data_IF_231239057022
#
_entry.id   IF_231239057022
#
_cell.length_a   1.000
_cell.length_b   1.000
_cell.length_c   1.000
_cell.angle_alpha   90.00
_cell.angle_beta   90.00
_cell.angle_gamma   90.00
#
_symmetry.space_group_name_H-M   'P 1'
#
loop_
_entity.id
_entity.type
_entity.pdbx_description
1 polymer ?
#
# COMPACT_ATOMS: atom_id res chain seq x y z
N UNK A 1 -21.03 -5.04 -15.34
CA UNK A 1 -21.16 -4.05 -14.22
C UNK A 1 -20.38 -4.44 -13.06
N UNK A 2 -19.59 -4.16 -12.96
CA UNK A 2 -19.09 -4.48 -11.62
C UNK A 2 -19.12 -3.45 -10.69
N UNK A 3 -20.29 -3.99 -9.98
CA UNK A 3 -20.77 -3.59 -8.58
C UNK A 3 -20.76 -3.87 -7.56
N UNK A 4 -20.25 -3.54 -6.40
CA UNK A 4 -19.88 -4.51 -5.30
C UNK A 4 -20.49 -3.53 -3.79
N UNK A 5 -21.08 -4.02 -3.46
CA UNK A 5 -21.11 -3.24 -2.02
C UNK A 5 -19.98 -2.77 -1.07
N UNK A 6 -19.89 -1.65 -0.99
CA UNK A 6 -18.53 -1.17 0.01
C UNK A 6 -18.28 -2.03 1.25
N UNK A 7 -19.75 -1.49 1.78
CA UNK A 7 -20.14 -2.28 3.17
C UNK A 7 -19.21 -3.90 3.47
N UNK A 8 -19.50 -4.81 2.28
CA UNK A 8 -18.68 -6.14 2.39
C UNK A 8 -17.44 -5.86 2.97
N UNK A 9 -16.48 -5.25 1.69
CA UNK A 9 -15.41 -5.10 2.04
C UNK A 9 -14.95 -4.39 3.72
N UNK A 10 -15.58 -3.62 3.99
CA UNK A 10 -15.44 -2.99 5.49
C UNK A 10 -15.76 -4.12 6.51
N UNK A 11 -16.77 -5.21 6.00
CA UNK A 11 -17.00 -6.55 7.07
C UNK A 11 -15.53 -7.27 6.69
N UNK A 12 -14.87 -7.53 5.82
CA UNK A 12 -13.97 -8.22 5.87
C UNK A 12 -12.99 -7.88 6.22
N UNK A 13 -12.38 -6.68 6.49
CA UNK A 13 -11.43 -5.86 7.03
C UNK A 13 -11.27 -5.95 8.34
N UNK A 14 -13.00 -5.74 8.72
CA UNK A 14 -13.10 -5.50 10.27
C UNK A 14 -12.84 -7.28 11.03
N UNK A 15 -13.22 -8.48 9.80
CA UNK A 15 -13.01 -9.61 10.35
C UNK A 15 -12.05 -9.86 10.28
N UNK A 16 -10.61 -9.52 9.23
CA UNK A 16 -9.22 -10.03 9.76
C UNK A 16 -8.86 -9.42 10.99
N UNK A 17 -8.40 -8.06 11.59
CA UNK A 17 -7.94 -7.21 12.40
C UNK A 17 -9.01 -7.13 13.74
N UNK A 18 -10.15 -8.27 13.69
CA UNK A 18 -11.11 -8.17 14.70
C UNK A 18 -11.83 -6.69 15.08
N UNK A 19 -11.42 -5.77 14.33
CA UNK A 19 -12.51 -4.40 14.81
C UNK A 19 -12.16 -3.56 13.71
N UNK A 20 -12.95 -2.75 13.25
CA UNK A 20 -12.92 -1.57 12.46
C UNK A 20 -11.90 -0.90 12.63
N UNK A 21 -10.62 -0.64 11.76
CA UNK A 21 -9.44 0.12 12.35
C UNK A 21 -9.52 1.08 10.72
N UNK A 22 -9.96 0.63 9.94
CA UNK A 22 -10.13 1.84 8.65
C UNK A 22 -10.96 1.92 7.51
N UNK A 23 -11.53 3.55 7.40
CA UNK A 23 -12.75 3.64 6.98
C UNK A 23 -12.94 3.71 5.49
N UNK A 24 -13.92 3.19 5.10
CA UNK A 24 -14.18 2.96 3.78
C UNK A 24 -13.46 2.53 3.21
N UNK A 25 -12.50 0.86 3.26
CA UNK A 25 -11.65 0.26 2.05
C UNK A 25 -12.52 -0.15 1.42
N UNK A 26 -11.57 0.34 -0.03
CA UNK A 26 -12.34 0.07 -1.34
C UNK A 26 -12.22 -1.82 -1.20
N UNK A 27 -12.87 -2.59 -2.02
CA UNK A 27 -13.37 -3.96 -2.02
C UNK A 27 -11.94 -4.98 -2.90
N UNK A 28 -11.45 -5.50 -2.53
CA UNK A 28 -9.63 -6.34 -2.84
C UNK A 28 -10.08 -6.90 -3.90
N UNK A 29 -11.82 -7.66 -4.02
CA UNK A 29 -11.81 -8.50 -4.98
C UNK A 29 -12.14 -8.06 -6.46
N UNK A 30 -12.57 -6.54 -6.53
CA UNK A 30 -12.78 -5.64 -7.71
C UNK A 30 -11.09 -5.56 -8.06
N UNK A 31 -9.96 -5.18 -7.48
CA UNK A 31 -8.97 -4.67 -8.01
C UNK A 31 -8.46 -6.40 -8.57
N UNK A 32 -8.55 -7.56 -7.38
CA UNK A 32 -8.05 -9.42 -7.91
C UNK A 32 -8.60 -8.76 -9.29
N UNK A 33 -9.73 -8.57 -9.93
CA UNK A 33 -10.44 -8.87 -11.03
C UNK A 33 -9.85 -7.93 -12.43
N UNK A 34 -9.57 -6.99 -11.71
CA UNK A 34 -9.09 -5.62 -12.36
C UNK A 34 -7.72 -6.20 -13.01
N UNK A 35 -6.60 -6.68 -12.23
CA UNK A 35 -5.28 -7.48 -12.19
C UNK A 35 -5.46 -8.62 -12.84
N UNK A 36 -6.22 -9.74 -13.41
CA UNK A 36 -6.61 -10.45 -13.99
C UNK A 36 -7.34 -10.43 -15.33
N UNK A 37 -7.93 -9.42 -15.34
CA UNK A 37 -8.75 -8.76 -16.31
C UNK A 37 -7.31 -7.90 -17.73
N UNK A 38 -6.32 -7.32 -16.71
CA UNK A 38 -5.49 -6.80 -17.50
C UNK A 38 -4.55 -7.68 -18.31
N UNK A 39 -4.37 -9.24 -17.98
CA UNK A 39 -3.57 -9.94 -18.24
C UNK A 39 -2.15 -10.16 -17.78
N UNK A 40 -1.99 -9.71 -16.65
CA UNK A 40 -0.92 -9.63 -16.32
C UNK A 40 -0.30 -11.23 -15.91
N UNK A 41 0.71 -10.90 -15.91
CA UNK A 41 1.62 -12.64 -15.68
C UNK A 41 3.00 -12.65 -14.53
N UNK A 42 3.54 -14.07 -14.93
CA UNK A 42 4.25 -14.50 -13.67
C UNK A 42 5.49 -12.64 -14.30
N UNK A 43 5.93 -12.45 -12.54
CA UNK A 43 6.92 -11.40 -12.24
C UNK A 43 6.67 -10.29 -12.78
N UNK A 44 5.59 -9.99 -13.64
CA UNK A 44 4.63 -8.54 -13.37
C UNK A 44 4.61 -7.95 -12.26
N UNK A 45 4.79 -6.62 -12.01
CA UNK A 45 4.64 -5.54 -11.33
C UNK A 45 3.52 -4.94 -11.09
N UNK A 46 2.69 -4.96 -10.00
CA UNK A 46 1.00 -3.83 -9.60
C UNK A 46 1.77 -2.58 -8.54
N UNK A 47 1.57 -1.49 -9.21
CA UNK A 47 2.18 -0.67 -8.66
C UNK A 47 0.93 0.26 -7.69
N UNK A 48 0.85 0.70 -6.74
CA UNK A 48 -0.28 1.28 -5.95
C UNK A 48 0.33 2.60 -5.45
N UNK A 49 0.07 3.89 -5.92
CA UNK A 49 0.63 5.20 -5.52
C UNK A 49 0.26 5.66 -3.89
N UNK A 50 -1.04 4.79 -3.63
CA UNK A 50 -2.11 5.67 -2.78
C UNK A 50 -2.43 4.29 -2.30
N UNK A 51 -1.65 3.42 -1.16
CA UNK A 51 -1.95 2.32 -1.24
C UNK A 51 -2.88 2.43 -0.14
N UNK A 52 -2.91 3.09 0.95
CA UNK A 52 -4.13 3.11 2.22
C UNK A 52 -3.71 1.91 3.13
N UNK A 53 -5.27 0.94 3.13
CA UNK A 53 -4.56 -0.11 4.18
C UNK A 53 -4.34 -1.13 3.10
N UNK A 54 -3.37 -0.96 2.44
CA UNK A 54 -2.56 -2.18 1.39
C UNK A 54 -3.61 -3.00 0.99
N UNK A 55 -4.58 -2.95 0.50
CA UNK A 55 -5.75 -3.60 -0.54
C UNK A 55 -5.17 -4.30 -1.73
N UNK A 56 -4.15 -3.46 -2.30
CA UNK A 56 -3.61 -4.12 -4.05
C UNK A 56 -3.09 -5.55 -3.69
N UNK A 57 -1.86 -4.98 -2.62
CA UNK A 57 -1.16 -6.12 -2.32
C UNK A 57 -2.34 -7.38 -1.88
N UNK A 58 -2.98 -7.45 -0.99
CA UNK A 58 -4.05 -8.46 -0.66
C UNK A 58 -4.51 -8.82 -2.31
N UNK A 59 -5.15 -8.70 -3.40
CA UNK A 59 -5.65 -8.43 -4.33
C UNK A 59 -5.12 -9.37 -5.28
N UNK A 60 -3.33 -9.07 -5.07
CA UNK A 60 -2.21 -9.31 -5.78
C UNK A 60 -2.18 -11.21 -5.33
N UNK A 61 -2.13 -10.69 -3.74
CA UNK A 61 -2.27 -12.41 -3.25
C UNK A 61 -3.31 -13.68 -3.76
N UNK A 62 -4.67 -12.66 -3.94
CA UNK A 62 -5.74 -13.65 -4.46
C UNK A 62 -5.76 -13.86 -5.92
N UNK A 63 -5.33 -12.83 -6.48
CA UNK A 63 -5.02 -13.23 -7.63
C UNK A 63 -4.01 -14.39 -8.27
N UNK A 64 -2.67 -14.39 -7.46
CA UNK A 64 -1.90 -15.13 -7.86
C UNK A 64 -2.20 -17.33 -7.65
N UNK A 65 -2.87 -16.43 -6.03
CA UNK A 65 -3.68 -18.06 -5.84
C UNK A 65 -4.92 -18.46 -6.89
N UNK A 66 -5.66 -17.47 -6.96
CA UNK A 66 -6.87 -17.76 -8.28
C UNK A 66 -5.82 -18.53 -9.45
N UNK A 67 -5.25 -17.91 -9.93
CA UNK A 67 -4.39 -18.37 -11.35
C UNK A 67 -3.13 -18.82 -11.49
N UNK A 68 -2.56 -19.43 -10.05
CA UNK A 68 -1.42 -20.17 -9.83
C UNK A 68 -0.06 -19.55 -10.30
N UNK A 69 -0.45 -18.21 -10.11
CA UNK A 69 0.94 -17.06 -10.86
C UNK A 69 1.79 -16.38 -9.82
N UNK A 70 2.63 -15.74 -10.02
CA UNK A 70 3.91 -15.00 -9.23
C UNK A 70 3.72 -13.65 -9.19
N UNK A 71 2.70 -12.80 -9.29
CA UNK A 71 3.29 -11.18 -9.67
C UNK A 71 3.31 -10.55 -8.29
N UNK A 72 4.30 -9.75 -8.51
CA UNK A 72 4.88 -8.93 -7.31
C UNK A 72 3.79 -7.02 -6.90
N UNK A 73 4.26 -6.78 -6.12
CA UNK A 73 3.49 -5.17 -5.90
C UNK A 73 4.80 -4.43 -5.24
N UNK A 74 4.11 -2.94 -5.63
CA UNK A 74 5.02 -1.72 -5.21
C UNK A 74 3.91 -0.84 -4.56
N UNK A 75 3.91 -1.05 -3.14
CA UNK A 75 2.93 0.38 -2.66
C UNK A 75 3.55 1.20 -2.05
N UNK A 76 2.81 2.66 -2.18
CA UNK A 76 3.69 4.01 -2.02
C UNK A 76 2.72 4.55 -1.03
N UNK A 77 2.63 4.62 0.20
CA UNK A 77 2.10 5.22 0.93
C UNK A 77 2.29 6.31 2.19
N UNK A 78 1.95 7.44 1.80
CA UNK A 78 2.68 8.74 3.14
C UNK A 78 2.51 8.04 4.39
N UNK A 79 2.97 8.43 5.52
CA UNK A 79 3.18 7.60 7.03
C UNK A 79 2.02 8.75 7.68
N UNK A 80 1.11 9.04 7.24
CA UNK A 80 0.28 10.08 7.70
C UNK A 80 -0.65 9.57 8.84
N UNK A 81 0.13 10.15 10.28
CA UNK A 81 -0.89 10.12 11.52
C UNK A 81 -2.31 9.52 11.69
N UNK A 82 -2.43 9.01 12.73
CA UNK A 82 -4.02 8.57 13.04
C UNK A 82 -3.89 9.57 14.09
N UNK A 83 -4.93 10.58 14.07
CA UNK A 83 -5.18 11.14 14.99
C UNK A 83 -7.03 11.72 15.33
N UNK A 84 -6.96 10.82 16.80
CA UNK A 84 -8.86 10.52 16.93
C UNK A 84 -9.20 12.12 16.89
N UNK A 85 -8.45 13.05 17.49
CA UNK A 85 -8.93 14.33 17.92
C UNK A 85 -9.26 15.25 16.98
N UNK A 86 -8.57 15.14 15.49
CA UNK A 86 -9.34 15.67 14.40
C UNK A 86 -9.87 14.89 13.62
N UNK A 87 -10.20 13.20 14.23
CA UNK A 87 -11.25 12.80 13.23
C UNK A 87 -13.05 13.90 13.61
N UNK A 88 -13.26 13.25 12.54
CA UNK A 88 -15.08 13.88 12.69
C UNK A 88 -15.21 12.71 13.57
N UNK A 89 -16.80 13.79 14.97
CA UNK A 89 -17.42 13.07 15.96
C UNK A 89 -17.95 11.76 15.46
N UNK A 90 -18.20 11.01 15.88
CA UNK A 90 -18.89 9.37 15.81
C UNK A 90 -18.62 8.31 15.86
N UNK A 91 -18.45 7.61 13.87
CA UNK A 91 -17.94 6.61 13.17
C UNK A 91 -16.35 6.49 13.17
N UNK A 92 -16.02 8.05 12.67
CA UNK A 92 -14.50 8.18 12.24
C UNK A 92 -13.59 8.08 13.11
N UNK A 93 -14.18 9.00 14.67
CA UNK A 93 -13.49 8.91 15.71
C UNK A 93 -13.30 7.70 16.06
N UNK A 94 -14.18 6.84 16.17
CA UNK A 94 -14.37 5.33 16.92
C UNK A 94 -13.10 4.58 16.16
N UNK A 95 -13.25 4.57 14.75
CA UNK A 95 -12.19 3.99 13.94
C UNK A 95 -10.87 4.12 14.02
N UNK A 96 -10.64 5.33 14.38
CA UNK A 96 -9.43 6.06 14.46
C UNK A 96 -9.12 5.27 16.39
N UNK A 97 -9.52 5.61 16.82
CA UNK A 97 -9.57 5.25 18.62
C UNK A 97 -9.05 3.76 18.17
N UNK A 98 -9.66 2.55 17.61
CA UNK A 98 -9.81 1.40 17.16
C UNK A 98 -8.11 0.63 16.52
N UNK A 99 -7.88 2.02 15.23
CA UNK A 99 -6.75 1.64 14.64
C UNK A 99 -5.13 1.67 15.85
N UNK A 100 -5.23 3.17 16.69
CA UNK A 100 -4.41 3.63 17.79
C UNK A 100 -4.49 1.88 18.88
N UNK A 101 -5.64 1.42 19.50
CA UNK A 101 -5.31 0.44 20.16
C UNK A 101 -4.84 -1.13 19.60
N UNK A 102 -5.27 -1.02 18.38
CA UNK A 102 -4.55 -1.92 17.71
C UNK A 102 -2.76 -1.76 17.74
N UNK A 103 -2.50 -0.76 17.16
CA UNK A 103 -1.21 -0.06 16.82
C UNK A 103 -0.46 -0.71 17.87
N UNK A 104 -1.07 -0.14 19.23
CA UNK A 104 -0.29 0.07 20.37
C UNK A 104 -0.40 -1.47 21.22
N UNK A 105 -1.08 -2.39 20.95
CA UNK A 105 -1.71 -4.06 21.07
C UNK A 105 0.14 -4.40 20.46
N UNK A 106 0.01 -3.98 19.13
CA UNK A 106 1.26 -4.55 18.62
C UNK A 106 2.80 -3.82 18.23
N UNK A 107 2.69 -2.87 19.44
CA UNK A 107 4.01 -1.61 19.50
C UNK A 107 4.53 -1.36 18.41
N UNK A 108 3.62 -0.47 17.09
CA UNK A 108 3.66 -0.06 16.40
C UNK A 108 3.66 1.09 16.63
N UNK A 109 4.10 2.28 15.30
CA UNK A 109 4.07 3.85 15.54
C UNK A 109 2.34 3.81 14.97
N UNK A 110 1.68 5.02 15.23
CA UNK A 110 0.46 5.19 14.91
C UNK A 110 -0.07 6.25 13.56
N UNK A 111 0.53 5.74 12.38
CA UNK A 111 -0.09 6.02 11.17
C UNK A 111 -0.86 5.10 10.33
N UNK A 112 -0.87 5.37 9.15
CA UNK A 112 -1.87 4.48 8.04
C UNK A 112 -1.00 3.59 7.71
N UNK A 113 0.44 3.84 7.13
CA UNK A 113 1.49 2.62 6.75
C UNK A 113 1.41 1.29 7.71
N UNK A 114 1.60 1.69 8.93
CA UNK A 114 1.35 0.39 10.20
C UNK A 114 0.10 -0.69 9.49
N UNK A 115 -0.73 0.04 9.70
CA UNK A 115 -2.19 -0.76 9.42
C UNK A 115 -1.75 -1.68 8.20
N UNK A 116 -1.72 -0.71 7.04
CA UNK A 116 -1.40 -1.50 5.62
C UNK A 116 -0.12 -2.31 5.73
N UNK A 117 0.84 -2.26 6.45
CA UNK A 117 1.74 -3.38 6.40
C UNK A 117 1.34 -4.52 7.92
N UNK A 118 0.46 -4.08 8.57
CA UNK A 118 -0.63 -4.98 9.24
C UNK A 118 -1.23 -6.13 8.92
N UNK A 119 -2.06 -5.49 7.49
CA UNK A 119 -2.93 -5.98 6.50
C UNK A 119 -2.14 -6.95 5.68
N UNK A 120 -1.20 -6.43 5.40
CA UNK A 120 -0.16 -7.42 4.58
C UNK A 120 0.18 -8.79 5.05
N UNK A 121 0.36 -8.61 6.38
CA UNK A 121 1.21 -9.82 7.25
C UNK A 121 -0.47 -10.88 7.41
N UNK A 122 -1.29 -10.36 7.75
CA UNK A 122 -2.18 -11.31 8.70
C UNK A 122 -2.71 -11.65 7.90
N UNK A 123 -2.76 -11.23 6.15
CA UNK A 123 -3.66 -11.52 5.04
C UNK A 123 -2.77 -13.21 4.65
N UNK A 124 -1.39 -12.82 4.84
CA UNK A 124 0.04 -13.60 4.53
C UNK A 124 -0.31 -14.99 5.10
N UNK A 125 -0.31 -14.48 6.75
CA UNK A 125 -0.36 -15.69 7.48
C UNK A 125 -1.87 -16.54 7.27
N UNK A 126 -2.73 -16.26 6.74
CA UNK A 126 -4.52 -15.89 7.00
C UNK A 126 -4.07 -17.11 5.73
N UNK A 127 -3.89 -16.69 4.74
CA UNK A 127 -3.79 -17.43 3.09
C UNK A 127 -2.57 -18.93 3.42
N UNK A 128 -1.46 -18.75 4.33
CA UNK A 128 -0.96 -19.92 4.54
C UNK A 128 -1.76 -21.02 5.27
N UNK A 129 -2.68 -19.87 6.46
CA UNK A 129 -3.07 -21.05 7.16
C UNK A 129 -4.18 -22.18 6.63
N UNK A 130 -4.92 -21.06 5.59
CA UNK A 130 -6.53 -22.03 5.18
C UNK A 130 -6.14 -22.60 4.30
N UNK A 131 -4.44 -22.84 3.20
CA UNK A 131 -3.88 -23.59 1.91
C UNK A 131 -2.80 -24.48 2.37
N UNK A 132 -3.01 -24.90 3.79
CA UNK A 132 -1.50 -25.73 4.20
C UNK A 132 -1.59 -27.27 3.21
N UNK A 133 -0.89 -27.45 2.38
CA UNK A 133 -1.02 -28.61 2.18
C UNK A 133 -0.65 -28.37 0.93
N UNK A 134 -1.38 -27.29 0.30
CA UNK A 134 -1.38 -27.07 -1.56
C UNK A 134 0.02 -26.72 -1.82
N UNK A 135 0.02 -27.38 -3.15
CA UNK A 135 1.18 -27.25 -4.36
C UNK A 135 1.39 -25.68 -4.60
N UNK A 136 1.00 -24.49 -4.91
CA UNK A 136 0.73 -23.96 -4.92
C UNK A 136 1.43 -23.06 -3.66
N UNK A 137 1.47 -23.11 -2.30
CA UNK A 137 2.12 -22.52 -1.34
C UNK A 137 3.80 -22.87 -1.68
N UNK A 138 4.47 -23.19 -2.36
CA UNK A 138 5.24 -23.54 -2.64
C UNK A 138 6.30 -22.26 -3.34
N UNK A 139 5.21 -21.67 -4.25
CA UNK A 139 5.76 -21.19 -5.50
C UNK A 139 5.02 -19.53 -4.66
N UNK A 140 4.03 -19.35 -3.63
CA UNK A 140 3.44 -18.22 -3.43
C UNK A 140 4.44 -17.64 -2.08
N UNK A 141 4.90 -16.32 -2.82
CA UNK A 141 5.48 -15.34 -1.58
C UNK A 141 4.55 -14.42 -0.91
N UNK A 142 4.49 -14.75 0.54
CA UNK A 142 3.88 -13.59 0.79
C UNK A 142 4.40 -12.29 1.62
N UNK A 143 5.68 -12.27 1.05
CA UNK A 143 6.87 -11.57 2.29
C UNK A 143 6.61 -10.60 1.96
N UNK A 144 6.98 -9.41 2.10
CA UNK A 144 7.37 -7.78 1.29
C UNK A 144 8.18 -7.47 2.36
N UNK A 145 9.14 -6.16 2.00
CA UNK A 145 10.18 -5.37 2.30
C UNK A 145 9.64 -3.87 2.57
N UNK A 146 9.93 -2.98 3.04
CA UNK A 146 9.65 -1.71 3.84
C UNK A 146 11.05 -1.14 3.03
N UNK A 147 10.62 -0.22 2.48
CA UNK A 147 11.91 1.19 2.17
C UNK A 147 11.28 2.57 2.66
N UNK A 148 12.01 3.74 2.91
CA UNK A 148 12.02 4.79 3.42
C UNK A 148 12.40 5.49 2.57
N UNK A 149 11.88 6.78 1.77
CA UNK A 149 12.46 7.51 1.09
C UNK A 149 13.28 8.17 1.83
N UNK A 150 14.41 8.29 1.40
CA UNK A 150 15.12 9.22 1.68
C UNK A 150 15.59 10.50 1.01
N UNK A 151 16.34 11.56 1.29
CA UNK A 151 16.68 13.34 0.36
C UNK A 151 16.55 12.59 -1.17
N UNK A 152 15.81 13.53 -1.42
CA UNK A 152 15.72 13.59 -3.19
C UNK A 152 17.37 13.41 -3.79
N UNK A 153 17.64 12.88 -4.73
CA UNK A 153 18.43 12.93 -5.79
C UNK A 153 18.73 14.24 -6.39
N UNK A 154 17.66 14.95 -6.72
CA UNK A 154 17.73 16.15 -7.09
C UNK A 154 17.94 17.36 -6.32
N UNK A 155 18.54 18.65 -6.62
CA UNK A 155 19.07 20.05 -5.95
C UNK A 155 17.46 20.20 -5.95
N UNK A 156 17.28 21.10 -4.80
CA UNK A 156 15.78 21.38 -4.72
C UNK A 156 15.71 22.96 -5.55
N UNK A 157 14.65 22.97 -6.36
CA UNK A 157 14.42 24.01 -7.53
C UNK A 157 13.43 25.06 -6.92
N UNK A 158 13.61 25.99 -6.38
CA UNK A 158 12.80 27.06 -6.12
C UNK A 158 12.38 28.28 -6.81
N UNK A 159 11.78 27.58 -8.32
CA UNK A 159 11.91 29.59 -9.43
C UNK A 159 10.26 29.99 -9.30
N UNK A 160 10.58 31.21 -9.22
CA UNK A 160 8.68 31.15 -9.87
C UNK A 160 8.65 31.51 -11.44
N UNK A 161 7.18 31.72 -11.42
CA UNK A 161 7.38 31.27 -13.36
C UNK A 161 7.66 32.32 -14.36
N UNK A 162 8.16 33.66 -13.35
CA UNK A 162 8.94 34.32 -13.76
C UNK A 162 10.13 34.95 -13.93
N UNK A 163 10.74 33.36 -13.21
CA UNK A 163 12.57 33.73 -13.42
C UNK A 163 12.66 32.45 -14.23
N UNK A 164 11.96 31.81 -14.91
CA UNK A 164 12.17 30.65 -15.84
C UNK A 164 12.42 31.20 -17.16
N UNK A 165 13.78 31.15 -17.40
CA UNK A 165 14.50 31.04 -18.95
C UNK A 165 14.65 29.93 -19.62
N UNK A 166 14.80 30.03 -20.99
CA UNK A 166 15.55 28.50 -21.60
C UNK A 166 16.93 28.64 -21.40
N UNK A 167 17.60 29.60 -20.97
CA UNK A 167 18.70 29.18 -20.29
C UNK A 167 18.65 28.52 -18.97
N UNK A 168 18.15 28.75 -17.90
CA UNK A 168 17.88 27.87 -17.27
C UNK A 168 17.24 26.73 -17.22
N UNK A 169 16.57 26.24 -18.27
CA UNK A 169 16.49 25.11 -18.61
C UNK A 169 17.50 24.00 -19.07
N UNK A 170 18.18 24.57 -19.77
CA UNK A 170 19.67 23.68 -20.14
C UNK A 170 20.40 23.84 -19.01
N UNK A 171 20.18 24.59 -17.95
CA UNK A 171 20.93 24.46 -16.50
C UNK A 171 20.41 23.33 -15.88
N UNK A 172 19.29 23.30 -16.37
CA UNK A 172 18.27 21.89 -15.51
C UNK A 172 19.15 20.54 -15.85
N UNK A 173 19.45 20.60 -17.06
CA UNK A 173 19.95 18.57 -17.53
C UNK A 173 20.65 18.22 -16.35
N UNK A 174 21.38 19.60 -15.70
CA UNK A 174 22.00 18.14 -14.64
C UNK A 174 21.58 18.66 -13.13
N UNK A 175 20.50 18.85 -12.79
CA UNK A 175 19.87 18.72 -11.73
C UNK A 175 19.99 17.32 -10.47
N UNK A 176 21.04 16.76 -9.98
CA UNK A 176 21.18 16.00 -9.41
C UNK A 176 22.37 16.44 -8.60
N UNK A 177 21.88 16.64 -7.38
CA UNK A 177 22.95 16.92 -6.09
C UNK A 177 24.06 16.27 -6.35
N UNK A 178 25.42 17.54 -6.19
CA UNK A 178 26.63 16.73 -6.56
C UNK A 178 27.43 15.76 -5.53
N UNK A 179 26.68 15.54 -4.21
CA UNK A 179 27.25 14.24 -3.76
C UNK A 179 26.37 12.54 -4.19
N UNK A 180 25.55 12.87 -5.04
CA UNK A 180 24.95 11.55 -5.51
C UNK A 180 26.35 11.06 -6.37
N UNK A 181 25.96 9.12 -5.97
CA UNK A 181 26.96 8.65 -7.11
C UNK A 181 25.82 7.92 -8.11
N UNK A 182 26.58 7.31 -8.80
CA UNK A 182 25.49 5.99 -10.23
C UNK A 182 25.21 5.39 -9.15
N UNK A 183 25.16 4.78 -8.09
CA UNK A 183 24.40 3.76 -7.07
C UNK A 183 23.15 4.80 -6.62
N UNK A 184 23.25 6.26 -6.32
CA UNK A 184 22.14 6.67 -5.88
C UNK A 184 20.92 7.14 -7.12
N UNK A 185 21.24 6.65 -8.36
CA UNK A 185 20.65 6.74 -9.39
C UNK A 185 19.83 5.71 -10.05
#
# INVERSE_FOLDING_TARGET
VIYKDGRAASKRLATLFGEKVFENPKDEEIIQRLIEFCGTDDGDIILDFFSGSARTAHAVFLANINQNKSRKFILVQLPEGIEPEKSPAGKSRKVAESAISLLDSIGRPYNICEIGKERIRRVGDRIIDENKGEEFLEKLDVGFRVFKLDGSNMKDIYYSADQISQDLLEELESNIKEDRTDLDL
#
